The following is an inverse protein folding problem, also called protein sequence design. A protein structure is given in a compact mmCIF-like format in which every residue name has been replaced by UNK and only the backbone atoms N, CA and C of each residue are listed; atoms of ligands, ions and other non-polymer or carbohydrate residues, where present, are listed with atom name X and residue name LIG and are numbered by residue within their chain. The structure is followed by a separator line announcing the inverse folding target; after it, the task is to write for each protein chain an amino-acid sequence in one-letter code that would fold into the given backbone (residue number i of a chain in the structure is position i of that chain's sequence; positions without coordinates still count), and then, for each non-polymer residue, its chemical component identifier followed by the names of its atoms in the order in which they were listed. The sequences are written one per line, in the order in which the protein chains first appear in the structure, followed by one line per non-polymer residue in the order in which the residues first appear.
data_IF_243140762124
#
_entry.id   IF_243140762124
#
_cell.length_a   1.000
_cell.length_b   1.000
_cell.length_c   1.000
_cell.angle_alpha   90.00
_cell.angle_beta   90.00
_cell.angle_gamma   90.00
#
_symmetry.space_group_name_H-M   'P 1'
#
loop_
_entity.id
_entity.type
_entity.pdbx_description
1 polymer ?
#
# COMPACT_ATOMS: atom_id res chain seq x y z
N UNK A 1 -5.36 18.17 39.99
CA UNK A 1 -4.13 18.20 39.37
C UNK A 1 -3.53 17.56 37.94
N UNK A 2 -3.32 18.35 36.85
CA UNK A 2 -3.28 17.61 35.54
C UNK A 2 -2.30 16.42 35.69
N UNK A 3 -2.78 15.03 34.99
CA UNK A 3 -2.14 13.81 34.85
C UNK A 3 -1.23 14.15 34.03
N UNK A 4 0.08 13.88 34.72
CA UNK A 4 1.07 13.82 33.81
C UNK A 4 1.21 12.24 33.44
N UNK A 5 0.79 11.63 32.18
CA UNK A 5 0.93 10.42 31.72
C UNK A 5 2.20 9.70 31.48
N UNK A 6 2.94 10.71 31.32
CA UNK A 6 4.51 9.99 31.55
C UNK A 6 5.24 9.39 32.72
N UNK A 7 5.00 10.15 34.04
CA UNK A 7 4.83 9.83 35.42
C UNK A 7 4.15 9.02 35.56
N UNK A 8 2.77 9.38 35.66
CA UNK A 8 1.72 8.53 36.53
C UNK A 8 1.63 6.97 35.99
N UNK A 9 1.75 6.70 34.39
CA UNK A 9 1.49 5.83 33.69
C UNK A 9 2.69 5.03 33.48
N UNK A 10 3.80 5.86 33.14
CA UNK A 10 5.09 5.13 32.15
C UNK A 10 6.69 5.16 33.39
N UNK A 11 6.28 5.66 34.67
CA UNK A 11 6.80 5.88 35.56
C UNK A 11 8.27 6.25 35.41
N UNK A 12 7.78 7.61 34.28
CA UNK A 12 8.95 8.69 33.96
C UNK A 12 8.89 9.65 34.77
N UNK A 13 10.49 9.88 36.15
CA UNK A 13 10.60 10.75 36.76
C UNK A 13 10.52 12.19 36.02
N UNK A 14 10.08 13.50 36.88
CA UNK A 14 9.69 15.16 36.83
C UNK A 14 11.08 15.67 36.50
N UNK A 15 12.16 15.14 36.67
CA UNK A 15 13.25 15.62 36.52
C UNK A 15 13.56 15.52 34.85
N UNK A 16 12.79 14.85 34.23
CA UNK A 16 13.45 14.41 32.85
C UNK A 16 12.23 15.63 32.23
N UNK A 17 13.03 16.41 31.66
CA UNK A 17 12.02 17.12 30.44
C UNK A 17 10.71 16.72 29.80
N UNK A 18 10.48 17.76 29.50
CA UNK A 18 8.79 17.25 28.49
C UNK A 18 8.71 17.96 27.19
N UNK A 19 8.75 17.15 26.02
CA UNK A 19 8.55 15.95 26.14
C UNK A 19 9.76 14.93 26.19
N UNK A 20 9.52 13.58 26.68
CA UNK A 20 10.60 12.56 27.08
C UNK A 20 11.72 12.44 25.78
N UNK A 21 12.84 12.16 25.79
CA UNK A 21 13.36 11.97 24.32
C UNK A 21 12.68 9.88 24.46
N UNK A 22 13.45 9.30 22.72
CA UNK A 22 12.75 8.68 22.70
C UNK A 22 13.27 7.69 23.44
N UNK A 23 14.74 7.12 23.59
CA UNK A 23 15.28 6.11 24.37
C UNK A 23 14.45 6.30 26.06
N UNK A 24 14.30 7.56 26.43
CA UNK A 24 13.56 7.63 28.03
C UNK A 24 12.05 7.29 27.90
N UNK A 25 11.31 7.68 26.85
CA UNK A 25 9.72 7.21 26.45
C UNK A 25 10.07 5.50 26.24
N UNK A 26 10.53 5.10 25.47
CA UNK A 26 10.79 3.70 25.69
C UNK A 26 11.61 2.95 26.60
N UNK A 27 11.85 3.45 27.41
CA UNK A 27 12.79 3.22 28.92
C UNK A 27 13.73 1.99 28.37
N UNK A 28 14.80 3.06 27.26
CA UNK A 28 15.79 2.10 26.48
C UNK A 28 16.86 3.11 27.01
N UNK A 29 18.49 1.70 27.08
CA UNK A 29 19.46 2.28 27.50
C UNK A 29 19.76 4.15 25.93
N UNK A 30 20.42 4.66 26.41
CA UNK A 30 21.08 5.86 25.02
C UNK A 30 21.83 5.59 23.98
N UNK A 31 21.69 4.99 22.93
CA UNK A 31 22.00 4.65 21.83
C UNK A 31 22.30 3.34 21.78
N UNK A 32 20.78 2.88 21.80
CA UNK A 32 20.40 1.04 21.62
C UNK A 32 20.29 0.81 20.43
N UNK A 33 21.09 -0.02 19.74
CA UNK A 33 21.44 -0.71 18.62
C UNK A 33 20.41 -2.15 18.17
N UNK A 34 20.31 -2.40 20.06
CA UNK A 34 19.24 -4.04 19.30
C UNK A 34 17.71 -3.66 18.88
N UNK A 35 17.48 -3.70 17.32
CA UNK A 35 16.00 -3.59 17.04
C UNK A 35 15.11 -4.09 17.72
N UNK A 36 15.22 -5.63 18.53
CA UNK A 36 14.20 -6.52 19.30
C UNK A 36 14.42 -6.32 20.18
N UNK A 37 15.21 -5.55 21.41
CA UNK A 37 14.97 -4.85 22.28
C UNK A 37 14.16 -3.74 22.08
N UNK A 38 14.16 -2.55 21.39
CA UNK A 38 13.26 -1.65 20.80
C UNK A 38 12.00 -1.72 20.86
N UNK A 39 12.12 -2.94 19.72
CA UNK A 39 10.20 -3.17 19.23
C UNK A 39 10.28 -4.28 20.71
N UNK A 40 10.55 -5.11 21.77
CA UNK A 40 10.28 -5.72 22.75
C UNK A 40 9.83 -4.47 23.84
N UNK A 41 10.39 -3.54 24.02
CA UNK A 41 10.13 -2.68 25.05
C UNK A 41 8.69 -1.36 24.40
N UNK A 42 8.74 -1.25 23.08
CA UNK A 42 7.52 -0.35 23.05
C UNK A 42 6.29 -1.76 22.97
N UNK A 43 6.60 -2.80 22.68
CA UNK A 43 5.30 -3.36 23.02
C UNK A 43 4.41 -3.57 24.20
N UNK A 44 5.19 -4.13 25.06
CA UNK A 44 5.18 -3.79 26.56
C UNK A 44 4.46 -2.47 27.19
N UNK A 45 5.12 -1.38 26.41
CA UNK A 45 4.69 -0.09 27.02
C UNK A 45 3.26 -0.06 26.30
N UNK A 46 3.30 -0.19 24.77
CA UNK A 46 1.94 0.05 24.31
C UNK A 46 0.90 -0.71 24.97
N UNK A 47 1.40 -2.14 25.31
CA UNK A 47 0.38 -3.16 26.05
C UNK A 47 -0.04 -2.86 27.26
N UNK A 48 0.33 -1.95 27.95
CA UNK A 48 0.13 -1.21 29.30
C UNK A 48 -1.03 -0.59 28.92
N UNK A 49 -0.43 0.92 28.23
CA UNK A 49 -0.80 2.05 27.91
C UNK A 49 -2.66 1.86 27.17
N UNK A 50 -2.50 0.71 26.54
CA UNK A 50 -4.17 0.54 26.03
C UNK A 50 -4.93 -0.41 26.48
N UNK A 51 -4.57 -0.14 28.23
CA UNK A 51 -5.43 -0.62 29.35
C UNK A 51 -6.40 0.93 29.74
N UNK A 52 -5.69 1.81 29.05
CA UNK A 52 -6.39 3.42 29.50
C UNK A 52 -7.06 3.52 28.14
N UNK A 53 -7.26 3.23 26.67
CA UNK A 53 -7.64 3.26 25.88
C UNK A 53 -9.30 3.53 25.85
N UNK A 54 -9.86 3.48 26.81
CA UNK A 54 -11.44 3.91 26.96
C UNK A 54 -11.26 4.16 27.89
N UNK A 55 -13.07 5.30 28.24
CA UNK A 55 -13.35 5.32 28.82
C UNK A 55 -12.53 7.20 29.48
N UNK A 56 -12.60 7.99 30.71
CA UNK A 56 -12.30 9.10 30.69
C UNK A 56 -11.00 9.34 30.52
N UNK A 57 -9.85 8.89 29.88
CA UNK A 57 -8.36 9.32 29.93
C UNK A 57 -8.29 8.28 28.41
N UNK A 58 -9.49 8.43 27.38
CA UNK A 58 -9.31 7.90 25.69
C UNK A 58 -8.37 8.96 25.25
N UNK A 59 -8.53 10.26 25.48
CA UNK A 59 -7.56 11.24 24.62
C UNK A 59 -5.93 10.96 24.97
N UNK A 60 -5.98 11.63 25.84
CA UNK A 60 -4.18 11.04 26.91
C UNK A 60 -3.55 9.78 26.45
N UNK A 61 -4.36 8.61 26.63
CA UNK A 61 -3.56 6.96 25.95
C UNK A 61 -3.49 6.98 24.41
N UNK A 62 -4.34 8.07 23.80
CA UNK A 62 -4.22 8.06 22.24
C UNK A 62 -2.60 8.65 21.70
N UNK A 63 -2.86 9.87 22.40
CA UNK A 63 -1.66 10.72 22.39
C UNK A 63 -0.60 9.79 23.09
N UNK A 64 -0.30 9.53 24.04
CA UNK A 64 0.82 8.62 24.74
C UNK A 64 0.91 7.73 23.35
N UNK A 65 0.22 6.53 22.92
CA UNK A 65 0.35 5.64 22.09
C UNK A 65 0.78 6.04 20.70
N UNK A 66 0.86 7.05 20.18
CA UNK A 66 1.57 7.86 19.01
C UNK A 66 2.51 8.32 19.35
N UNK A 67 3.12 9.24 20.74
CA UNK A 67 4.30 8.97 20.77
C UNK A 67 5.50 7.89 20.99
N UNK A 68 4.85 6.52 21.50
CA UNK A 68 5.47 5.42 21.86
C UNK A 68 5.97 4.97 20.42
N UNK A 69 4.94 5.05 19.38
CA UNK A 69 4.80 4.40 18.06
C UNK A 69 6.02 5.42 17.47
N UNK A 70 5.66 6.52 17.41
CA UNK A 70 6.61 7.56 16.95
C UNK A 70 8.30 7.32 17.15
N UNK A 71 8.61 7.27 18.54
CA UNK A 71 9.89 6.87 19.09
C UNK A 71 10.08 5.35 19.16
N UNK A 72 9.14 4.04 18.12
CA UNK A 72 9.40 3.05 18.01
C UNK A 72 10.13 2.76 16.54
N UNK A 73 9.17 4.20 15.66
CA UNK A 73 9.38 3.64 13.99
C UNK A 73 10.84 4.84 14.07
N UNK A 74 11.02 6.05 14.88
CA UNK A 74 12.46 6.63 14.49
C UNK A 74 13.57 6.07 14.89
N UNK A 75 13.46 5.02 16.00
CA UNK A 75 14.62 4.06 16.66
C UNK A 75 14.94 2.97 15.81
N UNK A 76 13.66 2.37 14.87
CA UNK A 76 14.18 1.38 14.00
C UNK A 76 14.44 1.35 12.54
N UNK A 77 13.74 2.80 11.98
CA UNK A 77 14.59 3.52 10.77
C UNK A 77 16.39 3.63 11.05
N UNK A 78 16.95 2.85 9.89
CA UNK A 78 18.09 3.14 10.53
C UNK A 78 18.79 4.89 9.94
N UNK A 79 18.23 5.43 8.97
CA UNK A 79 18.26 6.99 8.68
C UNK A 79 17.57 7.55 9.70
N UNK A 80 16.87 7.50 10.30
CA UNK A 80 15.89 8.64 11.32
C UNK A 80 16.82 8.12 12.68
N UNK A 81 17.09 7.22 13.02
CA UNK A 81 17.88 7.34 14.06
C UNK A 81 19.02 7.43 13.73
N UNK A 82 19.71 7.43 12.65
CA UNK A 82 21.12 7.84 12.74
C UNK A 82 21.03 10.03 12.98
N UNK A 83 20.38 10.51 12.08
CA UNK A 83 20.15 11.64 12.32
C UNK A 83 19.81 12.02 13.83
N UNK A 84 18.88 10.93 14.63
CA UNK A 84 18.34 11.12 15.79
C UNK A 84 19.45 11.27 16.72
N UNK A 85 20.27 9.75 16.81
CA UNK A 85 21.40 10.00 17.51
C UNK A 85 22.09 10.87 17.57
N UNK A 86 22.78 11.67 16.25
CA UNK A 86 23.28 12.42 16.05
C UNK A 86 23.15 13.98 16.48
N UNK A 87 21.88 14.19 16.69
CA UNK A 87 21.19 15.56 17.45
C UNK A 87 21.59 15.35 18.87
N UNK A 88 21.68 13.79 19.75
CA UNK A 88 21.59 13.38 20.80
C UNK A 88 23.26 13.45 21.45
N UNK A 89 24.50 13.68 19.90
CA UNK A 89 25.69 13.76 20.76
C UNK A 89 26.43 12.10 20.13
N UNK A 90 25.54 11.53 19.14
CA UNK A 90 26.40 10.37 19.06
C UNK A 90 27.07 10.18 17.75
N UNK A 91 28.72 10.42 17.88
CA UNK A 91 29.35 10.85 16.82
C UNK A 91 29.46 9.47 15.61
N UNK A 92 29.00 9.32 14.54
CA UNK A 92 29.80 8.99 13.77
C UNK A 92 30.96 8.80 12.60
N UNK A 93 31.81 7.36 12.44
CA UNK A 93 32.91 7.55 11.32
C UNK A 93 31.94 8.08 9.79
N UNK A 94 33.05 9.10 9.12
CA UNK A 94 32.12 9.44 7.90
C UNK A 94 32.12 8.05 6.95
N UNK A 95 33.23 7.47 7.30
CA UNK A 95 32.91 6.43 6.21
C UNK A 95 32.38 4.81 6.56
N UNK A 96 31.72 4.98 7.67
CA UNK A 96 30.43 3.76 8.10
C UNK A 96 29.61 3.71 7.33
N UNK A 97 29.60 3.45 6.25
CA UNK A 97 28.51 3.29 4.77
C UNK A 97 27.65 2.08 5.46
N UNK A 98 25.99 2.95 5.24
CA UNK A 98 25.09 1.38 6.04
C UNK A 98 24.83 0.47 4.91
N UNK A 99 26.21 -0.92 4.66
CA UNK A 99 25.55 -1.41 3.89
C UNK A 99 24.37 -2.63 3.98
N UNK A 100 23.34 -2.33 3.55
CA UNK A 100 22.11 -3.06 4.06
C UNK A 100 22.16 -4.50 3.64
N UNK A 101 22.12 -5.44 4.48
CA UNK A 101 22.61 -7.10 4.07
C UNK A 101 20.58 -6.80 3.04
N UNK A 102 21.11 -8.04 2.34
CA UNK A 102 20.25 -8.44 1.09
C UNK A 102 19.29 -9.43 2.00
N UNK A 103 17.74 -9.77 1.53
CA UNK A 103 17.05 -10.87 2.00
C UNK A 103 17.53 -11.95 2.45
N UNK A 104 18.23 -12.25 1.49
CA UNK A 104 19.13 -13.97 1.26
C UNK A 104 19.96 -13.37 2.80
N UNK A 105 20.71 -12.94 2.49
CA UNK A 105 21.70 -12.75 3.92
C UNK A 105 20.89 -12.46 5.03
N UNK A 106 20.04 -11.83 5.29
CA UNK A 106 19.60 -11.40 6.33
C UNK A 106 18.32 -12.64 6.43
N UNK A 107 18.04 -13.47 5.93
CA UNK A 107 16.90 -14.55 6.39
C UNK A 107 18.11 -15.47 6.36
N UNK A 108 19.54 -15.80 6.39
CA UNK A 108 20.69 -16.64 7.09
C UNK A 108 20.68 -16.45 8.13
N UNK A 109 21.18 -15.28 8.50
CA UNK A 109 21.17 -14.51 9.50
C UNK A 109 20.64 -14.77 10.90
N UNK A 110 19.09 -14.02 10.63
CA UNK A 110 17.76 -14.33 11.26
C UNK A 110 16.87 -14.96 11.18
N UNK A 111 17.05 -15.00 10.21
CA UNK A 111 15.74 -16.29 9.55
C UNK A 111 16.21 -17.77 9.78
N UNK A 112 17.37 -18.04 10.28
CA UNK A 112 17.56 -19.68 10.46
C UNK A 112 17.81 -20.43 9.23
N UNK A 113 17.81 -20.20 7.81
CA UNK A 113 18.53 -20.50 6.55
C UNK A 113 19.02 -21.37 6.68
N UNK A 114 19.50 -22.40 6.15
CA UNK A 114 21.12 -22.24 4.98
C UNK A 114 21.12 -22.13 4.36
N UNK A 115 22.68 -22.15 3.36
CA UNK A 115 22.60 -21.33 2.28
C UNK A 115 21.90 -22.15 0.85
N UNK A 116 22.05 -23.58 1.20
CA UNK A 116 21.56 -24.57 0.20
C UNK A 116 19.73 -24.33 0.64
N UNK A 117 19.28 -24.21 1.58
CA UNK A 117 17.55 -23.61 1.69
C UNK A 117 17.23 -22.33 0.58
N UNK A 118 18.03 -21.34 0.61
CA UNK A 118 18.26 -20.31 0.24
C UNK A 118 18.36 -20.36 -1.53
N UNK A 119 19.15 -21.09 -1.74
CA UNK A 119 19.19 -21.31 -3.34
C UNK A 119 17.95 -22.28 -3.79
N UNK A 120 17.96 -23.08 -2.93
CA UNK A 120 16.46 -23.77 -3.32
C UNK A 120 14.97 -23.09 -3.71
N UNK A 121 15.24 -21.92 -2.59
CA UNK A 121 14.40 -21.29 -2.64
C UNK A 121 14.11 -20.19 -4.36
N UNK A 122 15.48 -19.78 -4.76
CA UNK A 122 15.61 -18.84 -5.46
C UNK A 122 15.09 -19.67 -6.63
N UNK A 123 15.66 -20.80 -7.25
CA UNK A 123 14.91 -21.58 -8.05
C UNK A 123 13.92 -22.12 -7.87
N UNK A 124 12.77 -21.93 -6.43
CA UNK A 124 11.48 -22.00 -6.47
C UNK A 124 10.91 -20.87 -7.06
N UNK A 125 11.42 -19.72 -6.99
CA UNK A 125 10.59 -18.39 -7.15
C UNK A 125 11.01 -18.46 -8.40
N UNK A 126 12.18 -18.58 -9.28
CA UNK A 126 12.14 -18.66 -10.36
C UNK A 126 11.57 -19.15 -11.60
N UNK A 127 10.79 -20.54 -11.10
CA UNK A 127 10.05 -21.51 -11.89
C UNK A 127 8.36 -20.92 -11.45
N UNK A 128 8.02 -20.24 -10.08
CA UNK A 128 7.14 -19.74 -10.44
C UNK A 128 6.78 -18.03 -10.39
N UNK A 129 8.10 -17.51 -11.35
CA UNK A 129 7.75 -15.92 -10.98
C UNK A 129 7.28 -15.53 -9.91
N UNK A 130 8.01 -15.82 -8.82
CA UNK A 130 7.78 -15.42 -6.98
C UNK A 130 8.75 -14.42 -6.28
N UNK A 131 8.81 -13.89 -5.48
CA UNK A 131 9.65 -13.06 -5.43
C UNK A 131 10.23 -14.23 -4.12
N UNK A 132 11.73 -14.17 -3.46
CA UNK A 132 12.26 -15.02 -2.70
C UNK A 132 11.73 -14.66 -1.33
N UNK A 133 11.15 -13.62 -1.43
CA UNK A 133 9.94 -13.41 0.34
C UNK A 133 9.41 -14.56 -0.28
N UNK A 134 8.34 -14.31 -1.02
CA UNK A 134 6.87 -15.07 -0.87
C UNK A 134 7.20 -16.70 -1.75
N UNK A 135 8.52 -17.20 -1.79
CA UNK A 135 8.83 -18.53 -2.16
C UNK A 135 9.66 -19.02 -0.78
N UNK A 136 10.24 -18.56 0.35
CA UNK A 136 10.30 -18.92 1.64
C UNK A 136 9.45 -18.95 2.05
N UNK A 137 7.99 -18.45 2.45
CA UNK A 137 7.19 -18.15 2.56
C UNK A 137 5.95 -19.67 2.76
N UNK A 138 6.24 -19.86 1.23
CA UNK A 138 5.18 -20.70 0.57
C UNK A 138 5.81 -22.10 0.71
N UNK A 139 7.20 -22.05 0.63
CA UNK A 139 8.19 -23.06 0.96
C UNK A 139 7.65 -23.73 2.77
N UNK A 140 7.34 -23.04 3.48
CA UNK A 140 7.06 -22.59 4.59
C UNK A 140 8.99 -22.88 5.30
N UNK A 141 9.66 -22.71 4.68
CA UNK A 141 11.23 -22.36 5.53
C UNK A 141 11.15 -21.18 6.72
N UNK A 142 10.43 -19.91 6.34
CA UNK A 142 10.27 -19.24 7.63
C UNK A 142 8.77 -18.68 7.85
N UNK A 143 8.51 -18.17 8.45
CA UNK A 143 6.54 -17.32 8.46
C UNK A 143 6.69 -16.39 7.70
N UNK A 144 5.69 -15.35 7.47
CA UNK A 144 5.32 -14.27 6.63
C UNK A 144 5.85 -13.18 7.54
N UNK A 145 6.02 -12.96 8.75
CA UNK A 145 6.73 -11.91 9.60
C UNK A 145 8.05 -12.02 9.35
N UNK A 146 8.57 -12.88 9.81
CA UNK A 146 10.18 -13.20 9.52
C UNK A 146 10.62 -12.64 7.73
N UNK A 147 9.90 -13.18 7.07
CA UNK A 147 9.98 -13.06 5.17
C UNK A 147 10.02 -11.29 5.57
N UNK A 148 9.05 -10.67 5.68
CA UNK A 148 8.36 -9.25 5.58
C UNK A 148 9.28 -8.35 6.56
N UNK A 149 10.37 -8.85 7.18
CA UNK A 149 11.43 -8.37 8.42
C UNK A 149 12.34 -8.14 7.21
N UNK A 150 12.57 -9.23 6.62
CA UNK A 150 14.17 -9.36 5.77
C UNK A 150 13.57 -8.49 4.71
N UNK A 151 12.51 -8.15 4.02
CA UNK A 151 12.72 -7.52 3.26
C UNK A 151 12.71 -6.49 3.57
N UNK A 152 11.97 -5.48 4.79
CA UNK A 152 12.13 -4.62 5.46
C UNK A 152 13.56 -4.10 5.80
N UNK A 153 14.69 -4.54 5.96
CA UNK A 153 16.26 -4.87 5.86
C UNK A 153 16.69 -3.97 4.71
N UNK A 154 16.58 -4.79 3.60
CA UNK A 154 17.20 -5.03 2.66
C UNK A 154 16.59 -3.46 1.65
N UNK A 155 15.46 -3.07 2.44
CA UNK A 155 14.64 -1.88 1.59
C UNK A 155 15.57 -0.74 2.56
N UNK A 156 16.16 -1.02 3.47
CA UNK A 156 16.28 -0.26 5.03
C UNK A 156 14.86 0.79 4.98
N UNK A 157 13.73 -0.23 5.05
CA UNK A 157 12.61 0.77 5.49
C UNK A 157 11.83 -0.06 7.28
N UNK A 158 12.01 0.50 8.31
CA UNK A 158 11.21 0.17 9.39
C UNK A 158 9.75 -1.16 8.97
N UNK A 159 9.90 -2.29 9.80
CA UNK A 159 9.12 -3.65 10.01
C UNK A 159 8.09 -3.00 11.08
N UNK A 160 6.62 -3.08 11.40
CA UNK A 160 6.24 -2.83 11.79
C UNK A 160 4.72 -3.93 11.94
N UNK A 161 4.48 -3.71 13.01
CA UNK A 161 3.13 -4.73 13.94
C UNK A 161 1.88 -4.10 13.75
N UNK A 162 1.30 -4.42 12.78
CA UNK A 162 0.05 -3.39 13.02
C UNK A 162 -1.03 -4.00 13.95
N UNK A 163 -1.21 -4.78 14.96
CA UNK A 163 -1.77 -5.05 15.92
C UNK A 163 -1.51 -4.63 17.03
N UNK A 164 -0.03 -3.20 16.87
CA UNK A 164 0.24 -2.73 17.87
C UNK A 164 -0.07 -0.94 17.77
N UNK A 165 -0.62 -0.84 16.80
CA UNK A 165 -0.89 0.47 16.11
C UNK A 165 -2.25 1.04 15.73
N UNK A 166 -2.76 1.87 16.03
CA UNK A 166 -4.17 2.19 15.82
C UNK A 166 -3.91 3.28 14.84
N UNK A 167 -4.62 3.28 13.51
CA UNK A 167 -4.71 4.59 12.31
C UNK A 167 -5.30 5.60 13.01
N UNK A 168 -5.57 6.81 12.32
CA UNK A 168 -6.11 7.35 12.50
C UNK A 168 -7.27 7.42 11.20
N UNK A 169 -8.94 7.53 11.85
CA UNK A 169 -9.96 7.07 11.47
C UNK A 169 -9.67 8.57 10.32
N UNK A 170 -9.60 9.73 10.74
CA UNK A 170 -9.38 11.27 9.96
C UNK A 170 -9.07 10.28 8.44
N UNK A 171 -7.98 9.67 8.50
CA UNK A 171 -6.78 9.11 7.37
C UNK A 171 -7.65 8.42 6.35
N UNK A 172 -7.95 7.62 7.25
CA UNK A 172 -8.79 6.15 7.01
C UNK A 172 -10.58 6.80 5.54
N UNK A 173 -10.77 7.66 6.12
CA UNK A 173 -11.91 8.15 5.52
C UNK A 173 -11.29 9.14 4.31
N UNK A 174 -10.17 9.88 4.23
CA UNK A 174 -9.29 10.44 3.25
C UNK A 174 -9.30 9.02 1.94
N UNK A 175 -8.88 8.12 2.29
CA UNK A 175 -8.25 6.82 1.47
C UNK A 175 -9.11 5.86 1.85
N UNK A 176 -9.70 5.88 0.46
CA UNK A 176 -10.64 4.86 0.29
C UNK A 176 -10.60 3.38 0.28
N UNK A 177 -11.47 2.36 1.00
CA UNK A 177 -11.01 1.09 0.83
C UNK A 177 -10.64 0.43 0.08
N UNK A 178 -11.28 0.99 -1.40
CA UNK A 178 -10.34 -0.21 -2.59
C UNK A 178 -9.42 0.22 -2.74
N UNK A 179 -8.66 1.43 -3.01
CA UNK A 179 -7.58 1.89 -3.07
C UNK A 179 -6.54 1.52 -2.05
N UNK A 180 -6.68 1.29 -0.69
CA UNK A 180 -6.08 0.54 0.48
C UNK A 180 -5.87 -0.74 0.05
N UNK A 181 -7.35 -1.70 -0.45
CA UNK A 181 -7.28 -3.23 -0.92
C UNK A 181 -6.52 -3.35 -2.10
N UNK A 182 -6.36 -2.70 -2.99
CA UNK A 182 -6.21 -2.67 -4.79
C UNK A 182 -4.72 -2.95 -4.38
N UNK A 183 -4.11 -1.64 -3.60
CA UNK A 183 -2.11 -2.12 -3.54
C UNK A 183 -1.72 -2.24 -2.18
N UNK A 184 -2.76 -3.05 -1.46
CA UNK A 184 -2.62 -3.90 -0.59
C UNK A 184 -1.42 -2.81 0.70
N UNK A 185 -1.96 -1.61 1.24
CA UNK A 185 -1.69 -0.59 2.12
C UNK A 185 -2.49 -0.76 2.94
N UNK A 186 -2.11 -0.14 4.27
CA UNK A 186 -3.07 0.41 5.17
C UNK A 186 -2.22 1.70 5.44
N UNK A 187 -3.09 2.77 5.60
CA UNK A 187 -2.48 4.18 5.54
C UNK A 187 -2.91 4.08 7.10
N UNK A 188 -1.82 5.08 8.38
CA UNK A 188 -1.81 5.21 9.56
C UNK A 188 -2.60 6.46 9.76
N UNK A 189 -1.20 6.95 10.67
CA UNK A 189 -1.46 8.45 10.84
C UNK A 189 -0.11 9.22 10.28
N UNK A 190 -0.50 10.77 10.48
CA UNK A 190 0.35 11.59 10.05
C UNK A 190 1.39 11.93 11.57
N UNK A 191 3.05 12.22 10.77
CA UNK A 191 4.05 12.06 12.02
C UNK A 191 4.73 13.22 11.17
N UNK A 192 4.93 14.79 11.39
CA UNK A 192 5.71 15.33 11.02
C UNK A 192 5.57 15.65 9.46
N UNK A 193 4.61 16.11 9.18
CA UNK A 193 3.74 16.51 7.84
C UNK A 193 4.33 15.11 6.94
N UNK A 194 4.16 14.15 6.99
CA UNK A 194 4.24 13.26 6.68
C UNK A 194 2.85 11.17 6.92
N UNK A 195 2.99 11.45 5.70
CA UNK A 195 1.91 10.24 6.35
C UNK A 195 2.50 9.02 6.18
N UNK A 196 2.36 8.14 7.34
CA UNK A 196 2.63 7.07 7.44
C UNK A 196 1.70 5.77 6.83
N UNK A 197 2.11 4.93 5.85
CA UNK A 197 1.60 3.54 5.21
C UNK A 197 2.27 2.57 5.26
N UNK A 198 1.35 1.36 5.98
CA UNK A 198 1.65 0.23 5.73
C UNK A 198 1.62 -0.77 4.43
N UNK A 199 2.97 -0.81 4.07
CA UNK A 199 2.66 -1.78 3.05
C UNK A 199 3.53 -2.83 2.99
N UNK A 200 2.72 -3.92 2.42
CA UNK A 200 3.91 -5.41 2.18
C UNK A 200 4.43 -5.07 1.46
N UNK A 201 4.75 -4.46 0.26
CA UNK A 201 6.10 -4.66 -0.48
C UNK A 201 6.38 -3.17 -1.09
N UNK A 202 7.08 -3.15 -1.81
CA UNK A 202 7.75 -1.51 -1.91
C UNK A 202 6.33 -0.68 -3.20
N UNK A 203 6.04 0.25 -2.99
CA UNK A 203 5.01 1.20 -3.52
C UNK A 203 5.35 1.56 -4.92
N UNK A 204 4.68 1.71 -5.80
CA UNK A 204 4.95 2.41 -7.30
C UNK A 204 4.81 3.89 -6.70
N UNK A 205 5.56 4.60 -7.55
CA UNK A 205 5.31 5.87 -7.47
C UNK A 205 3.93 6.66 -7.88
N UNK A 206 3.04 5.96 -8.77
CA UNK A 206 1.92 6.54 -8.63
C UNK A 206 0.94 6.00 -7.73
N UNK A 207 1.60 5.65 -6.67
CA UNK A 207 0.33 5.02 -5.49
C UNK A 207 1.08 6.69 -4.68
N UNK A 208 2.40 6.67 -4.57
CA UNK A 208 2.53 7.83 -3.37
C UNK A 208 2.08 9.37 -3.85
N UNK A 209 2.24 9.51 -5.33
CA UNK A 209 2.03 10.97 -5.87
C UNK A 209 -0.14 11.14 -5.77
N UNK A 210 -0.49 9.41 -5.88
CA UNK A 210 -1.77 9.33 -5.50
C UNK A 210 -2.42 9.85 -3.93
N UNK A 211 -1.82 9.58 -3.15
CA UNK A 211 -1.90 9.47 -1.54
C UNK A 211 -1.18 11.19 -1.07
N UNK A 212 -0.56 11.77 -1.77
CA UNK A 212 -0.03 12.68 -1.58
C UNK A 212 -0.96 13.46 -1.93
N UNK A 213 -1.89 13.18 -3.24
CA UNK A 213 -2.69 14.37 -3.38
C UNK A 213 -3.65 14.25 -2.37
N UNK A 214 -3.97 13.29 -2.23
CA UNK A 214 -5.30 12.76 -1.35
C UNK A 214 -5.39 13.65 0.08
N UNK A 215 -4.25 13.35 0.83
CA UNK A 215 -4.26 13.99 2.30
C UNK A 215 -3.22 14.60 2.33
N UNK A 216 -2.60 15.68 0.98
CA UNK A 216 -2.12 17.28 1.17
C UNK A 216 -0.40 16.72 1.44
N UNK A 217 0.21 15.57 2.20
CA UNK A 217 1.83 15.48 2.43
C UNK A 217 2.14 14.12 1.86
N UNK A 218 3.32 14.06 1.83
CA UNK A 218 4.28 13.10 0.95
C UNK A 218 3.99 11.63 2.01
N UNK A 219 3.89 10.66 1.51
CA UNK A 219 4.18 9.26 2.16
C UNK A 219 5.24 8.79 2.61
N UNK A 220 5.25 8.32 4.04
CA UNK A 220 6.57 7.08 4.45
C UNK A 220 6.03 6.12 4.61
N UNK A 221 6.96 5.13 3.57
CA UNK A 221 6.54 3.52 3.37
C UNK A 221 6.65 2.93 5.12
N UNK A 222 6.56 1.96 5.30
CA UNK A 222 6.49 0.86 6.59
C UNK A 222 6.43 -0.14 5.96
N UNK A 223 7.28 -0.96 5.99
CA UNK A 223 7.06 -2.80 5.52
C UNK A 223 5.99 -3.47 6.77
N UNK A 224 5.11 -4.59 6.24
CA UNK A 224 4.29 -4.92 7.53
C UNK A 224 3.96 -6.81 7.05
N UNK A 225 3.63 -7.40 7.47
CA UNK A 225 2.95 -8.76 6.99
C UNK A 225 1.80 -8.58 6.25
N UNK A 226 2.03 -9.94 4.98
CA UNK A 226 0.61 -9.10 3.77
C UNK A 226 -1.08 -10.04 5.29
N UNK A 227 -0.33 -10.77 5.98
CA UNK A 227 -1.93 -10.99 6.89
C UNK A 227 -2.34 -9.42 7.22
N UNK A 228 -1.43 -9.27 7.96
CA UNK A 228 -1.61 -7.93 9.20
C UNK A 228 -2.10 -6.88 8.33
N UNK A 229 -1.57 -6.76 6.96
CA UNK A 229 -2.22 -5.16 6.32
C UNK A 229 -3.37 -5.63 5.92
N UNK A 230 -3.99 -6.99 5.30
CA UNK A 230 -5.60 -7.70 4.72
C UNK A 230 -6.36 -7.14 6.05
N UNK A 231 -5.66 -7.48 7.20
CA UNK A 231 -6.85 -8.21 8.32
C UNK A 231 -6.97 -6.69 9.29
N UNK A 232 -6.03 -5.79 8.81
CA UNK A 232 -6.08 -4.39 9.16
C UNK A 232 -6.96 -3.46 8.52
N UNK A 233 -6.79 -3.57 6.86
CA UNK A 233 -8.05 -3.52 6.20
C UNK A 233 -9.25 -3.65 6.49
N UNK A 234 -9.81 -5.02 6.92
CA UNK A 234 -10.85 -5.94 6.94
C UNK A 234 -11.18 -5.24 8.20
N UNK A 235 -10.13 -4.64 9.64
CA UNK A 235 -10.84 -4.41 10.72
C UNK A 235 -11.31 -3.08 10.59
N UNK A 236 -10.42 -1.78 10.21
CA UNK A 236 -10.76 -0.36 10.30
C UNK A 236 -11.33 -0.01 9.48
N UNK A 237 -11.76 -0.53 8.32
CA UNK A 237 -12.42 0.05 6.91
C UNK A 237 -14.07 -0.37 7.29
N UNK A 238 -14.21 -1.43 8.14
CA UNK A 238 -15.81 -2.24 8.08
C UNK A 238 -16.13 -0.80 9.24
N UNK A 239 -15.62 -0.13 10.50
CA UNK A 239 -15.81 0.69 11.23
C UNK A 239 -16.63 1.76 10.60
N UNK A 240 -15.86 2.62 9.56
CA UNK A 240 -16.36 3.94 8.59
C UNK A 240 -17.34 3.48 7.66
N UNK A 241 -17.37 2.14 7.13
CA UNK A 241 -18.46 2.10 6.46
C UNK A 241 -20.06 2.09 7.05
N UNK A 242 -19.76 1.42 8.21
CA UNK A 242 -20.97 1.37 9.37
C UNK A 242 -21.29 3.03 9.74
N UNK A 243 -20.64 3.88 9.83
CA UNK A 243 -20.94 5.45 10.47
C UNK A 243 -21.42 6.34 8.99
N UNK A 244 -21.03 6.08 7.82
CA UNK A 244 -21.00 6.58 6.82
C UNK A 244 -22.36 6.32 6.62
N UNK A 245 -23.40 4.74 6.79
CA UNK A 245 -24.94 4.62 6.13
C UNK A 245 -25.45 5.31 7.36
N UNK A 246 -25.03 5.50 9.03
CA UNK A 246 -25.94 6.31 9.53
C UNK A 246 -26.14 7.80 9.02
N UNK A 247 -25.25 8.53 8.80
CA UNK A 247 -25.42 9.76 8.33
C UNK A 247 -26.62 10.05 6.94
N UNK A 248 -26.30 8.71 6.02
CA UNK A 248 -27.15 8.96 5.08
C UNK A 248 -28.45 8.64 5.42
N UNK A 249 -28.84 7.64 5.93
CA UNK A 249 -30.38 7.32 6.64
C UNK A 249 -31.15 8.80 6.69
N UNK A 250 -31.18 9.55 6.42
CA UNK A 250 -32.34 10.52 6.32
C UNK A 250 -33.24 11.00 5.52
N UNK A 251 -32.83 10.76 4.41
CA UNK A 251 -33.69 10.51 3.42
C UNK A 251 -33.96 9.65 2.44
N UNK A 252 -34.78 8.67 2.40
CA UNK A 252 -35.71 8.13 1.19
C UNK A 252 -36.10 6.61 2.20
N UNK A 253 -37.48 7.36 2.51
CA UNK A 253 -38.33 6.15 2.70
C UNK A 253 -39.42 6.22 1.35
N UNK A 254 -38.99 5.45 0.64
CA UNK A 254 -40.45 4.60 0.25
C UNK A 254 -40.55 3.13 -0.41
N UNK A 255 -41.05 2.34 0.23
CA UNK A 255 -41.50 0.81 -0.44
C UNK A 255 -40.82 0.36 -1.68
N UNK A 256 -40.33 -0.86 -1.74
CA UNK A 256 -41.83 -2.03 -1.70
C UNK A 256 -40.90 -3.60 -1.03
N UNK A 257 -40.93 -4.13 -0.76
CA UNK A 257 -40.86 -5.76 0.23
C UNK A 257 -41.96 -6.54 -1.02
N UNK A 258 -41.02 -7.63 -1.32
CA UNK A 258 -41.06 -8.38 -2.20
C UNK A 258 -40.64 -10.01 -1.34
N UNK A 259 -40.60 -11.19 -1.07
CA UNK A 259 -40.20 -12.24 -0.34
C UNK A 259 -40.00 -13.46 -1.42
N UNK A 260 -38.88 -14.13 -1.19
CA UNK A 260 -38.20 -15.12 -0.91
C UNK A 260 -38.53 -16.59 -2.40
N UNK A 261 -37.58 -16.66 -3.02
CA UNK A 261 -37.26 -18.40 -3.09
C UNK A 261 -36.39 -18.17 -3.25
N UNK A 262 -35.36 -19.64 -2.82
CA UNK A 262 -34.10 -20.43 -3.90
C UNK A 262 -34.59 -21.70 -4.72
N UNK A 263 -33.82 -21.65 -5.93
CA UNK A 263 -33.37 -22.44 -6.45
C UNK A 263 -32.32 -22.68 -7.63
N UNK A 264 -31.15 -23.02 -7.76
CA UNK A 264 -30.26 -23.27 -9.07
C UNK A 264 -31.30 -24.08 -9.80
N UNK A 265 -30.99 -24.40 -11.29
CA UNK A 265 -29.55 -25.02 -11.90
C UNK A 265 -29.96 -23.83 -13.18
N UNK A 266 -28.54 -24.34 -14.02
CA UNK A 266 -27.81 -24.11 -15.02
C UNK A 266 -28.24 -24.35 -16.12
N UNK A 267 -27.91 -22.75 -17.55
CA UNK A 267 -28.21 -23.24 -19.34
C UNK A 267 -28.83 -22.07 -19.47
N UNK A 268 -29.03 -21.61 -19.90
CA UNK A 268 -28.62 -20.69 -21.45
C UNK A 268 -28.30 -19.53 -21.86
N UNK A 269 -27.98 -18.67 -21.91
CA UNK A 269 -27.29 -17.75 -22.49
C UNK A 269 -28.87 -16.70 -23.34
N UNK A 270 -29.80 -16.12 -22.55
CA UNK A 270 -30.20 -14.92 -23.14
C UNK A 270 -29.19 -13.65 -23.48
N UNK A 271 -29.73 -12.90 -24.46
CA UNK A 271 -29.19 -11.34 -24.77
C UNK A 271 -29.71 -10.64 -23.23
N UNK A 272 -28.68 -9.88 -23.20
CA UNK A 272 -29.44 -9.30 -21.78
C UNK A 272 -30.30 -7.87 -22.27
N UNK A 273 -31.43 -8.02 -21.51
CA UNK A 273 -32.49 -6.93 -22.07
C UNK A 273 -32.33 -5.60 -21.94
N UNK A 274 -32.26 -4.54 -22.89
CA UNK A 274 -32.12 -3.15 -22.86
C UNK A 274 -32.24 -2.44 -22.10
N UNK A 275 -31.40 -1.31 -21.15
CA UNK A 275 -31.24 -0.70 -20.20
C UNK A 275 -30.78 -1.65 -18.87
N UNK A 276 -30.56 -2.41 -18.64
CA UNK A 276 -29.95 -2.86 -17.40
C UNK A 276 -28.19 -2.35 -16.58
N UNK A 277 -27.72 -1.94 -16.11
CA UNK A 277 -26.69 -1.69 -15.59
C UNK A 277 -25.25 -2.70 -16.29
N UNK A 278 -25.65 -4.09 -16.32
CA UNK A 278 -24.48 -4.62 -17.20
C UNK A 278 -24.60 -4.66 -18.60
N UNK A 279 -25.73 -4.29 -19.17
CA UNK A 279 -25.74 -3.35 -20.88
C UNK A 279 -25.26 -2.30 -21.14
N UNK A 280 -25.61 -1.37 -20.13
CA UNK A 280 -24.72 -0.25 -19.66
C UNK A 280 -23.22 -0.30 -20.15
N UNK A 281 -22.89 -0.91 -19.43
CA UNK A 281 -21.22 -1.23 -18.84
C UNK A 281 -20.28 -2.05 -19.89
N UNK A 282 -21.26 -2.72 -20.89
CA UNK A 282 -20.74 -4.09 -21.96
C UNK A 282 -21.24 -2.97 -22.91
N UNK A 283 -22.49 -1.72 -23.26
CA UNK A 283 -21.72 -0.86 -24.16
C UNK A 283 -20.62 0.37 -24.31
N UNK A 284 -20.54 0.45 -22.81
CA UNK A 284 -19.73 0.92 -22.85
C UNK A 284 -18.02 0.20 -23.07
N UNK A 285 -17.41 -0.37 -22.83
CA UNK A 285 -16.29 -1.45 -23.06
C UNK A 285 -16.40 -1.40 -24.18
N UNK A 286 -17.73 -1.27 -25.11
CA UNK A 286 -18.07 -1.80 -26.76
C UNK A 286 -17.67 -0.28 -27.57
N UNK A 287 -17.65 0.86 -26.71
CA UNK A 287 -17.38 2.22 -27.50
C UNK A 287 -15.72 2.79 -27.28
N UNK A 288 -15.18 1.74 -26.00
CA UNK A 288 -14.13 2.13 -25.41
C UNK A 288 -12.81 1.52 -26.12
N UNK A 289 -13.42 0.46 -26.75
CA UNK A 289 -12.60 -0.96 -27.68
C UNK A 289 -13.09 -0.20 -29.00
N UNK A 290 -13.96 0.61 -29.68
CA UNK A 290 -13.99 1.37 -30.90
C UNK A 290 -13.20 2.79 -30.84
N UNK A 291 -13.13 3.09 -30.04
CA UNK A 291 -12.24 4.52 -29.88
C UNK A 291 -10.56 4.00 -29.79
N UNK A 292 -9.84 3.08 -29.28
CA UNK A 292 -8.68 2.19 -29.16
C UNK A 292 -8.86 2.18 -30.94
N UNK A 293 -9.56 1.18 -31.21
CA UNK A 293 -9.36 0.67 -32.61
C UNK A 293 -8.98 1.70 -33.71
N UNK A 294 -9.53 2.62 -33.82
CA UNK A 294 -10.00 4.23 -34.58
C UNK A 294 -8.58 4.77 -34.16
N UNK A 295 -8.07 5.30 -32.93
CA UNK A 295 -6.57 5.72 -32.74
C UNK A 295 -5.72 4.60 -33.86
N UNK A 296 -5.85 3.03 -33.48
CA UNK A 296 -4.93 2.39 -34.41
C UNK A 296 -5.14 1.85 -35.51
N UNK A 297 -6.59 2.39 -36.17
CA UNK A 297 -6.68 2.66 -37.74
C UNK A 297 -5.79 3.93 -38.45
N UNK A 298 -5.04 5.18 -37.99
CA UNK A 298 -4.56 6.15 -38.19
C UNK A 298 -3.15 5.24 -37.91
N UNK A 299 -2.58 5.19 -36.56
CA UNK A 299 -1.78 5.51 -36.43
C UNK A 299 -0.53 4.10 -36.95
N UNK A 300 -0.95 3.14 -36.99
CA UNK A 300 -0.89 1.56 -38.27
C UNK A 300 -0.12 2.13 -39.30
N UNK A 301 -1.25 2.65 -40.19
CA UNK A 301 -0.58 3.38 -41.70
C UNK A 301 0.50 3.86 -41.33
N UNK A 302 0.28 4.62 -40.99
CA UNK A 302 1.30 5.80 -40.82
C UNK A 302 3.11 5.47 -40.00
N UNK A 303 2.62 4.50 -39.05
CA UNK A 303 3.94 3.91 -38.62
C UNK A 303 4.74 3.16 -39.93
N UNK A 304 3.49 2.17 -40.73
CA UNK A 304 3.81 1.86 -41.99
C UNK A 304 4.78 2.34 -42.71
N UNK A 305 3.70 3.26 -43.39
CA UNK A 305 4.88 4.44 -44.40
C UNK A 305 5.84 5.22 -43.75
N UNK A 306 6.50 5.05 -42.53
CA UNK A 306 7.40 5.44 -42.02
C UNK A 306 9.05 4.18 -41.87
N UNK A 307 8.44 3.44 -41.91
CA UNK A 307 9.34 2.69 -41.23
C UNK A 307 9.89 1.43 -42.12
N UNK A 308 8.81 1.24 -43.09
CA UNK A 308 9.00 -0.27 -43.98
C UNK A 308 9.12 -0.19 -45.33
N UNK A 309 9.14 1.25 -46.11
CA UNK A 309 9.27 1.14 -47.68
C UNK A 309 10.74 1.45 -48.45
N UNK A 310 11.17 1.13 -49.01
CA UNK A 310 12.50 1.88 -49.82
C UNK A 310 11.75 2.57 -50.80
N UNK A 311 12.65 3.87 -50.54
CA UNK A 311 12.05 5.04 -51.47
C UNK A 311 12.03 4.92 -53.44
N UNK A 312 11.76 3.44 -53.55
CA UNK A 312 11.90 3.37 -55.43
C UNK A 312 9.95 2.95 -55.29
N UNK A 313 9.36 2.99 -54.38
CA UNK A 313 7.80 2.53 -54.58
C UNK A 313 6.87 3.90 -53.94
N UNK A 314 7.84 5.22 -54.22
CA UNK A 314 6.47 6.54 -53.82
C UNK A 314 6.00 7.07 -54.77
N UNK A 315 5.76 5.88 -55.35
CA UNK A 315 4.97 6.51 -57.13
C UNK A 315 4.07 7.58 -57.55
N UNK A 316 3.33 8.03 -56.23
CA UNK A 316 2.42 8.88 -55.56
C UNK A 316 2.48 9.67 -54.68
N UNK A 317 4.03 10.53 -54.41
CA UNK A 317 4.52 11.32 -53.31
C UNK A 317 3.69 12.62 -53.85
N UNK A 318 2.69 12.79 -53.55
CA UNK A 318 1.52 14.24 -52.68
C UNK A 318 1.65 14.29 -51.55
N UNK A 319 2.64 14.17 -50.78
CA UNK A 319 2.89 14.73 -49.45
C UNK A 319 3.22 13.41 -48.16
N UNK A 320 4.26 12.59 -49.13
CA UNK A 320 4.73 11.57 -48.34
C UNK A 320 3.82 10.39 -47.34
N UNK A 321 2.53 10.68 -47.84
CA UNK A 321 1.76 9.56 -47.26
C UNK A 321 0.95 8.95 -48.44
N UNK A 322 1.44 7.80 -48.86
CA UNK A 322 0.83 6.74 -50.04
C UNK A 322 -0.71 6.10 -49.16
N UNK A 323 -0.20 5.24 -48.41
CA UNK A 323 -1.26 4.33 -47.92
C UNK A 323 -2.03 5.35 -46.74
N UNK A 324 -1.49 6.15 -45.80
CA UNK A 324 -2.51 6.98 -45.11
C UNK A 324 -3.96 7.52 -45.19
N UNK A 325 -3.35 8.03 -46.71
CA UNK A 325 -4.66 8.35 -47.57
C UNK A 325 -5.56 7.85 -48.04
N UNK A 326 -5.67 6.12 -48.07
CA UNK A 326 -6.36 5.65 -48.74
C UNK A 326 -6.80 4.64 -47.62
N UNK A 327 -6.13 4.00 -47.02
CA UNK A 327 -6.20 3.04 -45.86
C UNK A 327 -6.89 3.06 -44.58
N UNK A 328 -6.33 4.47 -44.04
CA UNK A 328 -6.97 4.78 -42.43
C UNK A 328 -8.58 5.18 -43.27
N UNK A 329 -9.55 6.36 -44.12
CA UNK A 329 -10.57 6.18 -44.29
C UNK A 329 -11.50 4.85 -44.20
N UNK A 330 -10.96 3.68 -45.18
CA UNK A 330 -11.54 3.00 -45.02
C UNK A 330 -11.46 1.58 -43.66
N UNK A 331 -10.35 1.93 -42.99
CA UNK A 331 -10.51 1.23 -42.00
C UNK A 331 -11.05 2.29 -40.15
N UNK A 332 -11.08 3.06 -40.60
CA UNK A 332 -12.39 4.29 -39.98
C UNK A 332 -13.70 3.91 -39.97
N UNK A 333 -13.93 3.65 -41.37
CA UNK A 333 -15.32 3.53 -41.71
C UNK A 333 -15.54 2.18 -41.39
N UNK A 334 -15.09 1.19 -41.35
CA UNK A 334 -15.15 -0.17 -40.75
C UNK A 334 -15.93 -0.29 -39.11
N UNK A 335 -14.36 0.55 -38.92
CA UNK A 335 -14.54 0.28 -37.21
C UNK A 335 -15.90 0.90 -36.85
N UNK A 336 -16.02 2.34 -37.83
CA UNK A 336 -17.23 2.98 -37.12
C UNK A 336 -19.12 2.29 -37.44
N UNK A 337 -18.70 1.60 -38.54
CA UNK A 337 -19.57 0.80 -38.61
C UNK A 337 -20.01 -0.56 -37.99
N UNK A 338 -18.78 -1.10 -36.97
CA UNK A 338 -18.91 -2.10 -36.23
C UNK A 338 -19.41 -1.75 -34.94
N UNK A 339 -18.70 -0.80 -34.40
CA UNK A 339 -18.80 -0.70 -33.18
C UNK A 339 -19.55 0.56 -32.89
N UNK A 340 -19.72 1.31 -33.96
CA UNK A 340 -21.08 2.75 -33.57
C UNK A 340 -22.15 3.29 -34.36
N UNK A 341 -22.15 1.91 -35.36
CA UNK A 341 -23.41 1.83 -36.36
C UNK A 341 -24.84 1.23 -35.44
N UNK A 342 -25.65 2.01 -34.56
CA UNK A 342 -26.85 1.33 -33.78
C UNK A 342 -27.26 0.47 -34.58
N UNK A 343 -27.80 -1.05 -34.26
CA UNK A 343 -28.97 -2.62 -34.81
C UNK A 343 -30.30 -1.67 -34.23
#
# INVERSE_FOLDING_TARGET
MALDVYKDWLGIPENIPRPPDHYALLRLVTFEDDVQKIRGHYKKLNEHVRKYATGTYQVESQELLNDLAKAMLCLTDPERKHDYDEVLGREFDENDELVRPTIAQTLVRSGGLSRDQIDEAKDFAERRGLSLRDAVVQMKLVDAETAAEALAIELGLPYVDLEQLTPDDSILAKIPRNVARRNTILPLFVDDDTLLVACVDEPTHDLEDELRLRVGVPMRRLIASPLSVNQGIARFYAGIEADGEAESGADRADTEKVKKTKKKPKKRTAAPKSGSPEAKEAEQKRRQVGLILMCWSVVLPAALDQAVLPDSIKFLDIFGFCYTLFLSPVLLLLVFKSYFRRR
#
